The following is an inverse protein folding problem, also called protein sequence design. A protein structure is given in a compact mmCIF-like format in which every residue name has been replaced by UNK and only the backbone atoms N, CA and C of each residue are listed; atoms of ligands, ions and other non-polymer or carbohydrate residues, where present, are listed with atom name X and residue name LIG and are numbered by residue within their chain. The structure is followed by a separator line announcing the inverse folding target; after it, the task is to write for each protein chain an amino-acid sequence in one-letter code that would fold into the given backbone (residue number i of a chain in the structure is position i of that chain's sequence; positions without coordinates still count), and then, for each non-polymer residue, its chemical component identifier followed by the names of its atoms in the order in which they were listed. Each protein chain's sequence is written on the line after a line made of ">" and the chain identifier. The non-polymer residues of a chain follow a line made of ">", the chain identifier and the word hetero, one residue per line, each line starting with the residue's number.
data_IF_422964160276
#
_entry.id   IF_422964160276
#
_cell.length_a   1.000
_cell.length_b   1.000
_cell.length_c   1.000
_cell.angle_alpha   90.00
_cell.angle_beta   90.00
_cell.angle_gamma   90.00
#
_symmetry.space_group_name_H-M   'P 1'
#
loop_
_entity.id
_entity.type
_entity.pdbx_description
1 polymer ?
#
# COMPACT_ATOMS: atom_id res chain seq x y z
N UNK A 1 -14.95 -12.73 -8.37
CA UNK A 1 -14.82 -11.23 -9.02
C UNK A 1 -13.99 -11.59 -10.40
N UNK A 2 -14.94 -11.54 -11.69
CA UNK A 2 -14.23 -11.77 -12.80
C UNK A 2 -13.11 -10.74 -13.14
N UNK A 3 -11.60 -11.55 -13.88
CA UNK A 3 -10.72 -10.36 -14.55
C UNK A 3 -10.76 -9.05 -14.85
N UNK A 4 -11.95 -9.15 -16.04
CA UNK A 4 -12.30 -8.26 -16.89
C UNK A 4 -12.77 -6.99 -15.85
N UNK A 5 -13.82 -7.28 -14.52
CA UNK A 5 -14.41 -6.77 -13.86
C UNK A 5 -13.30 -5.36 -13.05
N UNK A 6 -12.14 -6.51 -12.45
CA UNK A 6 -11.48 -5.56 -11.15
C UNK A 6 -10.62 -4.71 -11.09
N UNK A 7 -10.70 -4.09 -12.75
CA UNK A 7 -9.89 -2.55 -12.43
C UNK A 7 -11.54 -1.35 -12.54
N UNK A 8 -12.90 -2.09 -13.24
CA UNK A 8 -13.92 -1.29 -12.78
C UNK A 8 -14.51 -1.07 -11.26
N UNK A 9 -14.21 -2.24 -10.73
CA UNK A 9 -14.34 -2.12 -9.28
C UNK A 9 -13.71 -1.58 -8.55
N UNK A 10 -12.13 -1.43 -9.01
CA UNK A 10 -11.43 -0.58 -7.77
C UNK A 10 -11.21 0.48 -8.07
N UNK A 11 -11.56 1.18 -9.22
CA UNK A 11 -12.06 2.45 -9.70
C UNK A 11 -13.13 2.73 -8.72
N UNK A 12 -14.28 2.62 -8.95
CA UNK A 12 -15.67 2.60 -7.91
C UNK A 12 -15.82 2.38 -6.79
N UNK A 13 -14.83 1.86 -6.14
CA UNK A 13 -14.72 1.72 -4.50
C UNK A 13 -13.42 2.65 -4.74
N UNK A 14 -12.66 3.25 -5.19
CA UNK A 14 -11.94 4.70 -4.70
C UNK A 14 -12.93 6.01 -4.35
N UNK A 15 -13.79 6.07 -4.41
CA UNK A 15 -14.49 7.29 -3.89
C UNK A 15 -14.67 7.36 -2.66
N UNK A 16 -15.15 5.34 -2.27
CA UNK A 16 -14.95 5.37 -0.71
C UNK A 16 -13.69 6.06 0.50
N UNK A 17 -12.63 5.73 -0.44
CA UNK A 17 -11.54 5.76 0.83
C UNK A 17 -10.52 7.19 0.57
N UNK A 18 -11.31 7.62 -0.34
CA UNK A 18 -11.02 9.24 -0.98
C UNK A 18 -11.37 10.12 -0.33
N UNK A 19 -13.04 9.14 0.51
CA UNK A 19 -14.00 10.63 1.05
C UNK A 19 -13.35 11.50 2.05
N UNK A 20 -13.96 12.15 2.06
CA UNK A 20 -13.51 13.91 2.97
C UNK A 20 -13.81 13.67 4.42
N UNK A 21 -14.98 12.92 4.36
CA UNK A 21 -15.50 12.47 6.30
C UNK A 21 -16.07 11.04 5.80
N UNK A 22 -16.43 10.45 7.17
CA UNK A 22 -16.95 9.39 7.20
C UNK A 22 -18.42 8.99 6.16
N UNK A 23 -19.38 10.18 6.83
CA UNK A 23 -20.81 10.58 5.70
C UNK A 23 -20.46 9.90 4.49
N UNK A 24 -19.27 11.22 3.84
CA UNK A 24 -19.14 11.23 2.61
C UNK A 24 -18.71 9.47 1.82
N UNK A 25 -17.99 8.88 2.72
CA UNK A 25 -17.97 7.31 2.64
C UNK A 25 -18.82 6.44 2.46
N UNK A 26 -19.83 6.59 3.48
CA UNK A 26 -20.63 5.69 3.47
C UNK A 26 -21.65 5.76 2.44
N UNK A 27 -22.12 7.16 1.88
CA UNK A 27 -23.13 7.78 0.77
C UNK A 27 -22.23 7.29 -0.42
N UNK A 28 -20.92 7.11 -0.89
CA UNK A 28 -20.10 6.46 -1.53
C UNK A 28 -20.12 4.95 -1.72
N UNK A 29 -20.20 4.24 -0.37
CA UNK A 29 -20.16 2.32 -0.19
C UNK A 29 -21.95 2.51 -0.60
N UNK A 30 -23.01 3.01 -0.51
CA UNK A 30 -24.26 3.21 -0.91
C UNK A 30 -24.50 3.66 -2.28
N UNK A 31 -23.77 4.36 -2.94
CA UNK A 31 -23.72 4.57 -4.64
C UNK A 31 -23.00 3.34 -5.15
N UNK A 32 -21.92 2.95 -4.38
CA UNK A 32 -21.80 1.81 -5.16
C UNK A 32 -22.24 0.34 -4.95
N UNK A 33 -22.88 0.09 -3.82
CA UNK A 33 -23.63 -0.81 -3.61
C UNK A 33 -25.00 -1.39 -4.24
N UNK A 34 -25.58 0.21 -4.87
CA UNK A 34 -26.69 -0.19 -5.25
C UNK A 34 -26.36 0.32 -7.02
N UNK A 35 -25.11 0.32 -7.74
CA UNK A 35 -24.68 0.33 -8.99
C UNK A 35 -24.66 -1.27 -9.41
N UNK A 36 -24.40 -1.41 -10.65
CA UNK A 36 -24.34 -2.89 -11.49
C UNK A 36 -23.23 -3.51 -10.68
N UNK A 37 -22.03 -2.99 -10.59
CA UNK A 37 -20.92 -3.86 -10.53
C UNK A 37 -21.42 -3.97 -8.57
N UNK A 38 -22.03 -3.44 -7.59
CA UNK A 38 -22.26 -3.53 -6.47
C UNK A 38 -23.48 -4.90 -5.87
N UNK A 39 -24.35 -4.59 -7.19
CA UNK A 39 -25.13 -5.69 -7.27
C UNK A 39 -24.61 -6.88 -7.87
N UNK A 40 -23.89 -7.00 -8.69
CA UNK A 40 -22.57 -8.35 -9.02
C UNK A 40 -21.80 -8.83 -8.02
N UNK A 41 -21.60 -7.82 -7.37
CA UNK A 41 -20.67 -8.50 -6.64
C UNK A 41 -20.91 -7.95 -5.32
N UNK A 42 -22.17 -8.59 -4.73
CA UNK A 42 -22.54 -8.21 -3.51
C UNK A 42 -21.94 -8.41 -1.90
N UNK A 43 -20.93 -9.64 -1.89
CA UNK A 43 -19.68 -10.06 -1.11
C UNK A 43 -18.80 -9.00 -1.13
N UNK A 44 -18.53 -7.87 -1.90
CA UNK A 44 -17.24 -6.68 -2.03
C UNK A 44 -17.94 -5.80 -0.91
N UNK A 45 -19.79 -5.56 -1.13
CA UNK A 45 -20.55 -4.23 0.12
C UNK A 45 -20.61 -4.95 1.06
N UNK A 46 -20.40 -6.37 0.99
CA UNK A 46 -20.05 -7.25 2.68
C UNK A 46 -19.03 -6.74 3.38
N UNK A 47 -18.05 -7.16 2.37
CA UNK A 47 -16.50 -6.91 3.06
C UNK A 47 -16.40 -5.10 3.82
N UNK A 48 -16.95 -4.47 2.96
CA UNK A 48 -16.47 -3.12 3.13
C UNK A 48 -17.74 -2.72 4.84
N UNK A 49 -18.98 -3.32 4.58
CA UNK A 49 -19.95 -3.19 5.98
C UNK A 49 -18.84 -3.81 6.68
N UNK A 50 -18.97 -4.94 6.92
CA UNK A 50 -18.45 -5.94 8.24
C UNK A 50 -17.18 -5.24 8.55
N UNK A 51 -16.33 -4.28 7.77
CA UNK A 51 -15.27 -4.04 8.02
C UNK A 51 -14.93 -2.44 8.77
N UNK A 52 -16.50 -1.91 8.55
CA UNK A 52 -16.32 -0.07 8.34
C UNK A 52 -16.11 0.54 9.58
N UNK A 53 -16.26 -0.05 10.85
CA UNK A 53 -15.48 0.15 12.88
C UNK A 53 -14.21 0.53 12.18
N UNK A 54 -13.69 -0.40 11.64
CA UNK A 54 -12.14 -0.89 11.28
C UNK A 54 -11.09 -0.23 10.49
N UNK A 55 -12.33 0.72 9.37
CA UNK A 55 -11.82 1.57 7.75
C UNK A 55 -12.12 3.11 8.63
N UNK A 56 -13.33 3.52 9.26
CA UNK A 56 -13.59 4.62 9.85
C UNK A 56 -12.47 5.36 10.23
N UNK A 57 -11.44 4.87 11.31
CA UNK A 57 -10.10 5.72 11.70
C UNK A 57 -9.15 5.57 10.30
N UNK A 58 -9.29 4.75 9.23
CA UNK A 58 -8.27 5.11 7.90
C UNK A 58 -8.81 6.58 7.65
N UNK A 59 -10.03 6.93 7.68
CA UNK A 59 -10.34 8.50 7.42
C UNK A 59 -9.99 9.71 8.46
N UNK A 60 -9.44 9.27 9.44
CA UNK A 60 -8.54 10.55 10.15
C UNK A 60 -7.67 11.01 10.01
N UNK A 61 -6.72 9.84 9.41
CA UNK A 61 -5.38 10.15 8.53
C UNK A 61 -5.83 11.43 7.39
N UNK A 62 -4.88 12.56 7.38
CA UNK A 62 -4.54 13.51 6.45
C UNK A 62 -4.40 12.69 4.95
N UNK A 63 -4.58 13.42 3.96
CA UNK A 63 -4.96 13.24 2.62
C UNK A 63 -3.73 12.79 1.83
N UNK A 64 -2.55 13.16 2.08
CA UNK A 64 -1.47 12.50 1.52
C UNK A 64 -0.94 11.73 2.42
N UNK A 65 -0.94 11.43 3.73
CA UNK A 65 -0.60 9.78 4.30
C UNK A 65 -1.69 8.86 3.53
N UNK A 66 -3.23 8.91 3.54
CA UNK A 66 -3.88 7.78 3.26
C UNK A 66 -3.30 7.45 1.79
N UNK A 67 -3.17 8.24 1.18
CA UNK A 67 -2.53 7.86 -0.01
C UNK A 67 -1.18 6.65 -0.38
N UNK A 68 -0.24 7.50 0.54
CA UNK A 68 1.04 6.64 1.07
C UNK A 68 0.36 5.00 1.80
N UNK A 69 -0.87 4.83 2.47
CA UNK A 69 -1.15 3.65 3.03
C UNK A 69 -1.88 2.79 2.17
N UNK A 70 -2.71 3.21 1.01
CA UNK A 70 -3.92 2.69 0.09
C UNK A 70 -3.04 2.20 -1.14
N UNK A 71 -1.69 2.98 -1.41
CA UNK A 71 -0.47 2.71 -2.40
C UNK A 71 -0.12 1.23 -2.28
N UNK A 72 -0.61 0.30 -2.73
CA UNK A 72 -0.15 -1.28 -2.37
C UNK A 72 1.13 -1.28 -2.93
N UNK A 73 1.60 -1.26 -3.93
CA UNK A 73 2.76 -1.08 -4.65
C UNK A 73 4.17 -1.47 -3.62
N UNK A 74 4.19 -0.78 -2.59
CA UNK A 74 5.23 -1.23 -1.82
C UNK A 74 5.51 -2.47 -0.82
N UNK A 75 3.95 -3.10 -0.65
CA UNK A 75 3.46 -4.33 0.52
C UNK A 75 3.27 -5.48 -1.18
N UNK A 76 2.89 -4.71 -2.38
CA UNK A 76 2.93 -6.03 -3.48
C UNK A 76 4.24 -6.49 -3.92
N UNK A 77 5.05 -5.39 -4.21
CA UNK A 77 6.43 -5.86 -4.91
C UNK A 77 7.28 -6.57 -3.48
N UNK A 78 7.04 -6.40 -2.12
CA UNK A 78 7.58 -6.83 -1.51
C UNK A 78 6.75 -8.22 -1.41
N UNK A 79 5.90 -8.78 -1.30
CA UNK A 79 5.13 -9.85 -1.25
C UNK A 79 5.72 -10.59 -2.71
N UNK A 80 5.49 -9.86 -4.07
CA UNK A 80 5.87 -10.54 -4.81
C UNK A 80 7.18 -11.71 -4.85
N UNK A 81 8.50 -10.77 -4.64
CA UNK A 81 10.16 -10.67 -4.11
C UNK A 81 9.74 -12.42 -3.10
N UNK A 82 9.18 -12.03 -1.75
CA UNK A 82 8.91 -13.37 -1.10
C UNK A 82 8.57 -14.31 -1.84
N UNK A 83 7.23 -14.54 -2.32
CA UNK A 83 6.78 -15.45 -3.09
C UNK A 83 7.69 -16.30 -3.93
N UNK A 84 8.35 -15.66 -4.99
CA UNK A 84 9.24 -15.94 -5.76
C UNK A 84 10.47 -16.38 -5.12
N UNK A 85 11.32 -16.53 -4.21
CA UNK A 85 11.85 -16.91 -3.08
C UNK A 85 11.45 -18.38 -2.94
N UNK A 86 10.13 -18.20 -1.96
CA UNK A 86 9.87 -19.43 -1.60
C UNK A 86 8.75 -20.50 -2.72
N UNK A 87 8.61 -20.07 -3.67
CA UNK A 87 7.95 -20.34 -5.03
C UNK A 87 7.95 -22.18 -4.95
N UNK A 88 9.35 -22.55 -4.64
CA UNK A 88 10.38 -23.70 -5.43
C UNK A 88 10.69 -24.33 -4.14
N UNK A 89 10.21 -24.10 -2.88
CA UNK A 89 10.52 -25.01 -1.93
C UNK A 89 8.98 -25.44 -1.33
N UNK A 90 8.30 -26.61 -1.06
CA UNK A 90 7.39 -27.42 -0.83
C UNK A 90 7.33 -27.08 0.39
N UNK A 91 8.13 -27.46 1.31
CA UNK A 91 7.92 -27.76 2.85
C UNK A 91 9.02 -27.43 3.42
N UNK A 92 9.68 -26.61 4.44
CA UNK A 92 10.67 -26.59 5.75
C UNK A 92 10.72 -27.11 6.75
N UNK A 93 12.36 -27.62 6.78
CA UNK A 93 12.30 -28.71 8.40
C UNK A 93 12.07 -28.30 9.23
N UNK A 94 12.02 -26.90 9.43
CA UNK A 94 11.76 -26.10 10.69
C UNK A 94 11.02 -24.65 10.52
N UNK A 95 10.48 -24.24 11.58
CA UNK A 95 10.03 -23.08 11.66
C UNK A 95 11.05 -21.41 11.30
N UNK A 96 12.64 -21.96 12.05
CA UNK A 96 13.54 -21.27 12.15
C UNK A 96 14.03 -21.25 10.98
N UNK A 97 14.15 -22.37 9.94
CA UNK A 97 14.34 -22.53 8.56
C UNK A 97 13.10 -21.56 7.66
N UNK A 98 12.60 -20.99 7.67
CA UNK A 98 11.65 -20.43 7.08
C UNK A 98 11.91 -19.31 7.63
N UNK A 99 11.88 -18.91 8.42
CA UNK A 99 12.15 -17.54 9.41
C UNK A 99 13.95 -17.20 8.65
N UNK A 100 14.61 -17.82 8.72
CA UNK A 100 16.03 -17.19 8.42
C UNK A 100 16.07 -17.47 7.14
N UNK A 101 15.53 -17.88 5.95
CA UNK A 101 15.07 -17.89 4.65
C UNK A 101 14.70 -16.77 3.96
N UNK A 102 13.01 -16.43 5.10
CA UNK A 102 12.35 -14.73 4.99
C UNK A 102 13.54 -13.77 4.75
N UNK A 103 14.21 -14.12 6.10
CA UNK A 103 14.90 -12.90 6.86
C UNK A 103 16.19 -12.33 5.52
N UNK A 104 16.98 -13.86 5.12
CA UNK A 104 18.30 -13.54 3.86
C UNK A 104 17.68 -12.92 2.59
N UNK A 105 16.10 -13.34 2.68
CA UNK A 105 15.46 -12.85 1.34
C UNK A 105 15.09 -11.14 1.62
N UNK A 106 15.17 -11.01 2.72
CA UNK A 106 14.70 -9.45 2.71
C UNK A 106 15.81 -8.55 2.11
N UNK A 107 16.99 -9.34 3.01
CA UNK A 107 18.35 -8.42 2.94
C UNK A 107 18.85 -8.79 1.40
N UNK A 108 18.55 -9.74 0.64
CA UNK A 108 18.98 -9.75 -0.45
C UNK A 108 18.38 -9.08 -1.41
N UNK A 109 16.84 -8.89 -1.22
CA UNK A 109 15.97 -7.81 -1.98
C UNK A 109 16.51 -6.02 -1.65
N UNK A 110 16.73 -5.82 -0.80
CA UNK A 110 17.37 -4.64 -0.25
C UNK A 110 18.67 -4.60 -0.60
N UNK A 111 19.81 -5.28 -0.51
CA UNK A 111 21.13 -5.36 -0.93
C UNK A 111 20.90 -5.06 -2.35
N UNK A 112 20.13 -5.28 -3.73
CA UNK A 112 19.97 -5.51 -4.63
C UNK A 112 19.45 -4.19 -5.28
N UNK A 113 18.38 -3.97 -4.33
CA UNK A 113 17.83 -2.24 -4.85
C UNK A 113 18.46 -1.15 -4.66
N UNK A 114 19.37 -1.45 -3.14
CA UNK A 114 20.56 -0.53 -2.89
C UNK A 114 21.66 -0.56 -4.49
N UNK A 115 22.46 -1.78 -4.26
CA UNK A 115 23.21 -2.13 -5.86
C UNK A 115 22.76 -1.23 -6.80
N UNK A 116 21.25 -1.35 -7.42
CA UNK A 116 21.06 -0.78 -8.50
C UNK A 116 20.24 0.95 -7.90
N UNK A 117 20.08 1.36 -7.19
CA UNK A 117 20.11 2.78 -7.09
C UNK A 117 21.61 3.33 -6.96
N UNK A 118 22.77 2.60 -6.68
CA UNK A 118 24.07 3.30 -6.71
C UNK A 118 24.29 3.38 -8.41
N UNK A 119 24.23 2.55 -9.30
CA UNK A 119 24.26 2.31 -10.26
C UNK A 119 23.56 3.44 -11.10
N UNK A 120 21.99 3.94 -10.49
CA UNK A 120 21.31 4.68 -10.78
C UNK A 120 21.82 6.26 -10.67
N UNK A 121 22.91 6.51 -9.54
CA UNK A 121 22.85 7.78 -9.19
C UNK A 121 23.85 8.41 -10.48
N UNK A 122 23.08 9.44 -10.77
CA UNK A 122 24.13 10.67 -11.45
C UNK A 122 23.18 11.06 -12.53
N UNK A 123 22.37 9.60 -12.90
CA UNK A 123 21.59 9.59 -14.33
C UNK A 123 20.55 10.53 -14.11
N UNK A 124 20.00 11.15 -15.48
CA UNK A 124 18.61 12.15 -15.28
C UNK A 124 17.54 10.89 -15.10
N UNK A 125 16.17 11.37 -14.46
CA UNK A 125 15.13 10.99 -14.29
C UNK A 125 14.58 9.98 -15.06
N UNK A 126 14.54 10.16 -16.39
CA UNK A 126 14.43 9.30 -17.94
C UNK A 126 14.90 7.99 -17.53
N UNK A 127 16.19 7.95 -17.25
CA UNK A 127 17.23 6.94 -17.48
C UNK A 127 17.42 6.14 -15.96
N UNK A 128 16.69 6.11 -15.02
CA UNK A 128 17.14 5.58 -13.60
C UNK A 128 15.26 4.65 -13.82
N UNK A 129 16.17 3.52 -13.92
CA UNK A 129 15.81 1.52 -13.79
C UNK A 129 15.08 1.51 -12.61
N UNK A 130 16.20 1.80 -11.38
CA UNK A 130 15.94 1.57 -9.75
C UNK A 130 14.58 1.70 -9.41
N UNK A 131 14.24 0.64 -8.68
CA UNK A 131 13.38 1.29 -7.69
C UNK A 131 13.71 2.29 -6.68
N UNK A 132 12.54 3.31 -6.43
CA UNK A 132 13.11 4.48 -5.58
C UNK A 132 12.99 4.03 -3.98
N UNK A 133 14.01 4.73 -3.41
CA UNK A 133 14.14 3.91 -2.07
C UNK A 133 12.67 4.24 -0.94
N UNK A 134 11.98 3.12 -0.15
CA UNK A 134 11.09 3.46 0.10
C UNK A 134 11.24 4.53 1.34
N UNK A 135 12.24 4.74 1.61
CA UNK A 135 12.88 6.10 2.77
C UNK A 135 13.86 6.62 2.49
N UNK A 136 13.93 8.12 1.21
CA UNK A 136 14.94 9.40 1.53
C UNK A 136 14.81 9.67 0.50
N UNK A 137 14.40 11.09 0.70
CA UNK A 137 14.47 12.11 -0.31
C UNK A 137 13.10 11.99 -0.84
N UNK A 138 13.14 13.03 -2.13
CA UNK A 138 12.44 13.70 -3.23
C UNK A 138 11.34 12.55 -3.93
N UNK A 139 11.71 11.42 -3.70
CA UNK A 139 11.59 10.39 -4.91
C UNK A 139 10.48 9.02 -3.78
N UNK A 140 9.47 9.37 -3.44
CA UNK A 140 8.48 8.46 -2.28
C UNK A 140 7.00 9.50 -2.73
N UNK A 141 6.15 8.83 -3.64
CA UNK A 141 5.18 10.01 -4.02
C UNK A 141 4.39 10.38 -2.63
N UNK A 142 4.39 11.38 -2.16
CA UNK A 142 3.89 12.04 -1.12
C UNK A 142 4.62 12.11 0.33
N UNK A 143 5.39 11.13 0.73
CA UNK A 143 5.77 10.50 1.81
C UNK A 143 6.39 12.20 3.19
N UNK A 144 7.18 12.75 2.12
CA UNK A 144 7.77 13.90 2.29
C UNK A 144 6.42 15.04 2.92
N UNK A 145 5.32 15.01 2.31
CA UNK A 145 4.40 15.68 2.59
C UNK A 145 3.59 15.10 3.59
N UNK A 146 3.19 13.90 3.84
CA UNK A 146 2.90 12.62 4.74
C UNK A 146 3.54 13.13 6.21
N UNK A 147 4.71 13.03 5.89
CA UNK A 147 5.54 13.07 7.41
C UNK A 147 5.12 14.81 7.89
N UNK A 148 5.22 15.57 7.42
CA UNK A 148 5.05 17.06 7.43
C UNK A 148 3.35 17.05 8.28
N UNK A 149 2.42 16.39 7.35
CA UNK A 149 1.15 16.43 7.47
C UNK A 149 1.03 15.68 9.04
N UNK A 150 1.35 14.80 9.22
CA UNK A 150 1.38 14.07 10.39
C UNK A 150 2.14 14.48 11.61
N UNK A 151 3.32 15.25 11.34
CA UNK A 151 3.67 16.59 12.15
C UNK A 151 3.16 17.50 12.72
N UNK A 152 2.24 17.77 11.93
CA UNK A 152 1.40 18.93 11.83
C UNK A 152 -0.21 18.44 13.39
N UNK A 153 -0.26 17.32 12.72
CA UNK A 153 -1.87 16.67 13.27
C UNK A 153 -1.47 15.91 14.80
N UNK A 154 -0.36 15.13 14.66
CA UNK A 154 0.21 14.68 15.95
C UNK A 154 1.33 14.99 16.41
N UNK A 155 1.68 16.24 17.05
CA UNK A 155 2.85 17.04 17.30
C UNK A 155 3.99 16.01 18.22
N UNK A 156 2.94 15.64 19.37
CA UNK A 156 3.15 15.46 20.76
C UNK A 156 4.05 13.33 20.25
N UNK A 157 3.27 13.22 19.14
CA UNK A 157 3.80 11.82 18.86
C UNK A 157 4.76 11.23 17.33
N UNK A 158 5.25 12.36 16.77
CA UNK A 158 5.70 12.91 15.68
C UNK A 158 7.53 13.64 15.70
N UNK A 159 7.47 14.77 16.59
CA UNK A 159 8.35 15.34 16.86
C UNK A 159 9.53 14.38 17.59
N UNK A 160 9.26 13.90 18.36
CA UNK A 160 10.44 13.59 18.93
C UNK A 160 11.25 12.28 18.10
N UNK A 161 10.34 12.46 17.01
CA UNK A 161 11.31 11.35 16.12
C UNK A 161 12.07 11.98 14.69
N UNK A 162 11.82 12.89 14.75
CA UNK A 162 12.14 13.89 13.67
C UNK A 162 13.70 14.64 13.43
#
# INVERSE_FOLDING_TARGET
>A
MAYQDRKKVAAALKPIYTAASEDSAWAALVEFETSELGQKYPSTVMTWKNSWDRFVPFLQFPPMLRKVIYTTNAIESLNYQLRKVTKNRGHFPSTDAAVKLLWLAICNIEDKRAADRARDRGKPANERKAQGRLVEGQVVTNWKQALAQLAAAYPDRITPYL
#
